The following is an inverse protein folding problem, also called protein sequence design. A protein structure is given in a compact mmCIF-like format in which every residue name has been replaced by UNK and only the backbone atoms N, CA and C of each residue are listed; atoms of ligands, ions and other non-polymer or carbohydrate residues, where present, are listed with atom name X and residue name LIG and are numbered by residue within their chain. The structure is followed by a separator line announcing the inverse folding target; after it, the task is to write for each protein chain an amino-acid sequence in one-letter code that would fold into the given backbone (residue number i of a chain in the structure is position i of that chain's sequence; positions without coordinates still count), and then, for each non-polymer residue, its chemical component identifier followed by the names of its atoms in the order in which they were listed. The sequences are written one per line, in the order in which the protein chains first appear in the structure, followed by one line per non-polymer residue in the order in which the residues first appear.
data_IF_668701593886
#
_entry.id   IF_668701593886
#
_cell.length_a   1.000
_cell.length_b   1.000
_cell.length_c   1.000
_cell.angle_alpha   90.00
_cell.angle_beta   90.00
_cell.angle_gamma   90.00
#
_symmetry.space_group_name_H-M   'P 1'
#
loop_
_entity.id
_entity.type
_entity.pdbx_description
1 polymer ?
#
# COMPACT_ATOMS: atom_id res chain seq x y z
N UNK A 1 1.76 4.78 -21.61
CA UNK A 1 1.43 4.55 -20.41
C UNK A 1 2.76 4.02 -19.55
N UNK A 2 3.58 3.35 -19.80
CA UNK A 2 5.03 3.75 -19.05
C UNK A 2 5.63 4.50 -18.93
N UNK A 3 5.63 5.64 -19.18
CA UNK A 3 6.88 7.07 -19.11
C UNK A 3 6.01 8.20 -18.20
N UNK A 4 4.81 7.83 -18.12
CA UNK A 4 4.16 8.79 -17.11
C UNK A 4 4.24 8.66 -15.73
N UNK A 5 4.55 7.34 -15.21
CA UNK A 5 4.84 6.71 -13.64
C UNK A 5 5.81 7.27 -13.48
N UNK A 6 7.07 7.53 -14.41
CA UNK A 6 8.74 7.62 -13.71
C UNK A 6 8.73 9.19 -13.18
N UNK A 7 7.80 10.23 -13.68
CA UNK A 7 7.69 11.56 -13.37
C UNK A 7 6.49 12.06 -12.54
N UNK A 8 6.06 11.58 -11.66
CA UNK A 8 4.93 11.91 -10.80
C UNK A 8 5.06 11.64 -9.45
N UNK A 9 5.27 12.65 -8.49
CA UNK A 9 5.45 12.60 -6.81
C UNK A 9 4.88 11.42 -6.87
N UNK A 10 5.66 11.09 -5.48
CA UNK A 10 5.37 9.33 -4.78
C UNK A 10 3.71 9.37 -4.68
N UNK A 11 3.13 10.44 -4.44
CA UNK A 11 1.35 10.03 -3.85
C UNK A 11 0.71 9.76 -5.11
N UNK A 12 1.07 10.91 -6.31
CA UNK A 12 0.26 10.84 -7.73
C UNK A 12 0.30 8.81 -8.27
N UNK A 13 1.49 7.80 -8.01
CA UNK A 13 1.13 6.73 -8.10
C UNK A 13 0.67 5.85 -7.44
N UNK A 14 -0.18 6.26 -6.16
CA UNK A 14 -1.07 5.51 -5.32
C UNK A 14 -2.71 5.40 -5.85
N UNK A 15 -2.73 7.01 -6.45
CA UNK A 15 -3.54 7.40 -6.97
C UNK A 15 -4.23 6.44 -8.43
N UNK A 16 -3.22 6.58 -8.78
CA UNK A 16 -3.16 6.22 -10.29
C UNK A 16 -3.20 4.72 -10.21
N UNK A 17 -2.47 3.78 -9.31
CA UNK A 17 -2.61 2.59 -9.24
C UNK A 17 -3.86 2.13 -8.86
N UNK A 18 -4.41 3.20 -7.88
CA UNK A 18 -6.30 2.33 -7.50
C UNK A 18 -7.01 2.41 -8.64
N UNK A 19 -6.78 4.11 -9.99
CA UNK A 19 -7.60 3.98 -10.85
C UNK A 19 -7.30 3.10 -11.63
N UNK A 20 -6.13 2.46 -12.28
CA UNK A 20 -6.06 1.65 -13.17
C UNK A 20 -6.99 0.11 -12.35
N UNK A 21 -6.11 -0.01 -11.49
CA UNK A 21 -7.28 -1.29 -10.65
C UNK A 21 -8.47 -1.48 -11.04
N UNK A 22 -9.46 -0.37 -10.51
CA UNK A 22 -10.59 -0.19 -10.64
C UNK A 22 -11.42 -0.16 -12.08
N UNK A 23 -10.61 0.10 -12.98
CA UNK A 23 -10.64 -0.28 -14.62
C UNK A 23 -10.34 -1.55 -14.54
N UNK A 24 -9.15 -2.23 -14.08
CA UNK A 24 -8.90 -3.91 -14.49
C UNK A 24 -10.35 -4.61 -13.45
N UNK A 25 -10.54 -4.52 -12.68
CA UNK A 25 -11.36 -5.44 -11.59
C UNK A 25 -12.42 -5.31 -12.28
N UNK A 26 -13.18 -3.97 -12.90
CA UNK A 26 -14.37 -4.23 -13.39
C UNK A 26 -14.09 -4.69 -14.95
N UNK A 27 -13.01 -4.64 -15.42
CA UNK A 27 -13.17 -4.91 -16.93
C UNK A 27 -13.18 -6.80 -16.55
N UNK A 28 -12.21 -7.65 -15.83
CA UNK A 28 -12.04 -8.60 -15.80
C UNK A 28 -13.50 -9.50 -15.03
N UNK A 29 -14.12 -8.74 -14.36
CA UNK A 29 -15.25 -9.19 -13.88
C UNK A 29 -16.28 -9.29 -15.17
N UNK A 30 -16.74 -7.99 -16.16
CA UNK A 30 -17.29 -8.29 -17.04
C UNK A 30 -16.87 -9.58 -18.05
N UNK A 31 -15.32 -9.68 -18.00
CA UNK A 31 -14.64 -10.61 -18.90
C UNK A 31 -15.32 -12.06 -18.49
N UNK A 32 -15.22 -12.59 -17.15
CA UNK A 32 -15.40 -12.92 -17.11
C UNK A 32 -17.26 -13.54 -16.52
N UNK A 33 -18.15 -13.06 -16.82
CA UNK A 33 -19.44 -12.73 -17.10
C UNK A 33 -19.71 -12.91 -18.20
N UNK A 34 -18.78 -12.47 -19.15
CA UNK A 34 -19.12 -12.75 -20.58
C UNK A 34 -18.66 -14.11 -21.12
N UNK A 35 -17.42 -14.53 -20.33
CA UNK A 35 -17.22 -16.07 -20.34
C UNK A 35 -17.44 -16.85 -19.63
N UNK A 36 -18.60 -17.25 -18.89
CA UNK A 36 -19.09 -17.70 -17.63
C UNK A 36 -19.31 -19.23 -17.77
N UNK A 37 -19.79 -19.67 -19.48
CA UNK A 37 -19.83 -20.88 -19.63
C UNK A 37 -18.51 -21.78 -19.87
N UNK A 38 -17.65 -20.77 -20.70
CA UNK A 38 -16.38 -21.22 -20.82
C UNK A 38 -15.72 -21.82 -18.94
N UNK A 39 -16.10 -20.38 -18.40
CA UNK A 39 -15.49 -20.79 -16.62
C UNK A 39 -15.89 -21.85 -16.06
N UNK A 40 -17.35 -22.05 -16.50
CA UNK A 40 -18.21 -23.26 -15.74
C UNK A 40 -17.90 -24.48 -16.17
N UNK A 41 -17.95 -25.15 -17.34
CA UNK A 41 -18.19 -26.12 -18.36
C UNK A 41 -16.25 -26.48 -18.57
N UNK A 42 -15.59 -25.83 -19.52
CA UNK A 42 -14.46 -26.10 -20.08
C UNK A 42 -12.99 -25.63 -18.73
N UNK A 43 -13.21 -24.69 -17.87
CA UNK A 43 -11.93 -24.66 -17.02
C UNK A 43 -12.02 -25.63 -16.13
N UNK A 44 -13.34 -26.44 -15.65
CA UNK A 44 -13.78 -26.96 -14.39
C UNK A 44 -13.02 -28.71 -15.48
N UNK A 45 -13.77 -28.69 -16.50
CA UNK A 45 -13.33 -30.61 -17.60
C UNK A 45 -12.04 -30.40 -17.37
N UNK A 46 -11.46 -29.40 -17.83
CA UNK A 46 -9.68 -29.51 -18.15
C UNK A 46 -8.78 -28.82 -16.67
N UNK A 47 -9.52 -29.05 -15.82
CA UNK A 47 -8.77 -28.48 -14.46
C UNK A 47 -7.73 -27.44 -14.42
N UNK A 48 -8.21 -26.36 -15.24
CA UNK A 48 -7.60 -24.87 -15.20
C UNK A 48 -8.30 -23.74 -14.04
N UNK A 49 -7.21 -22.89 -14.09
CA UNK A 49 -7.49 -21.47 -13.25
C UNK A 49 -8.55 -20.84 -13.45
N UNK A 50 -9.79 -20.45 -12.73
CA UNK A 50 -10.80 -19.71 -13.29
C UNK A 50 -10.44 -18.37 -13.76
N UNK A 51 -10.99 -17.86 -14.52
CA UNK A 51 -10.98 -17.10 -15.53
C UNK A 51 -10.48 -15.25 -15.09
N UNK A 52 -11.00 -15.35 -13.96
CA UNK A 52 -11.23 -14.48 -13.04
C UNK A 52 -9.77 -14.23 -11.92
N UNK A 53 -9.49 -15.62 -11.15
CA UNK A 53 -8.46 -15.99 -11.14
C UNK A 53 -7.09 -15.34 -11.49
N UNK A 54 -6.97 -16.02 -12.88
CA UNK A 54 -5.99 -15.75 -14.20
C UNK A 54 -5.88 -14.10 -14.11
N UNK A 55 -6.89 -13.62 -14.10
CA UNK A 55 -7.04 -11.91 -14.43
C UNK A 55 -6.54 -11.58 -12.93
N UNK A 56 -6.36 -11.56 -12.15
CA UNK A 56 -5.91 -11.33 -11.05
C UNK A 56 -4.09 -12.02 -10.85
N UNK A 57 -4.33 -13.37 -10.97
CA UNK A 57 -2.77 -13.43 -11.36
C UNK A 57 -1.63 -12.54 -12.14
N UNK A 58 -2.29 -12.34 -13.47
CA UNK A 58 -1.63 -11.25 -14.54
C UNK A 58 -1.99 -9.78 -14.20
N UNK A 59 -2.65 -9.24 -13.01
CA UNK A 59 -2.04 -8.13 -12.55
C UNK A 59 -1.29 -8.16 -11.47
N UNK A 60 -1.31 -9.12 -10.47
CA UNK A 60 -0.03 -9.28 -9.73
C UNK A 60 1.29 -9.32 -10.36
N UNK A 61 1.46 -9.83 -11.20
CA UNK A 61 2.34 -10.00 -11.57
C UNK A 61 3.03 -9.21 -12.83
N UNK A 62 2.38 -8.48 -13.24
CA UNK A 62 2.42 -7.37 -14.32
C UNK A 62 2.52 -6.00 -14.13
N UNK A 63 1.82 -5.97 -13.05
CA UNK A 63 1.82 -4.57 -12.75
C UNK A 63 1.99 -4.29 -11.05
N UNK A 64 1.90 -4.96 -10.14
CA UNK A 64 1.98 -4.96 -8.96
C UNK A 64 3.36 -5.36 -8.12
N UNK A 65 3.79 -6.05 -8.85
CA UNK A 65 4.95 -7.01 -9.07
C UNK A 65 6.51 -6.46 -9.25
N UNK A 66 5.64 -5.61 -10.57
CA UNK A 66 6.60 -4.26 -11.06
C UNK A 66 7.84 -4.16 -10.34
N UNK A 67 9.21 -3.83 -10.17
CA UNK A 67 10.23 -3.65 -9.31
C UNK A 67 10.00 -1.75 -9.10
N UNK A 68 9.89 -1.02 -10.11
CA UNK A 68 9.66 0.36 -10.20
C UNK A 68 8.17 0.82 -9.51
N UNK A 69 7.14 -0.31 -9.66
CA UNK A 69 5.77 0.23 -9.22
C UNK A 69 5.63 -0.44 -7.76
N UNK A 70 6.85 -1.46 -7.40
CA UNK A 70 7.02 -1.81 -5.58
C UNK A 70 7.81 -0.32 -5.12
N UNK A 71 9.42 -0.09 -5.65
CA UNK A 71 9.76 1.30 -4.97
C UNK A 71 8.60 2.42 -4.58
N UNK A 72 8.04 2.51 -5.68
CA UNK A 72 7.44 4.02 -6.15
C UNK A 72 6.06 3.77 -5.04
N UNK A 73 5.51 2.41 -4.73
CA UNK A 73 4.67 2.13 -4.17
C UNK A 73 5.49 2.67 -2.48
N UNK A 74 6.31 1.84 -2.21
CA UNK A 74 7.05 1.90 -0.72
C UNK A 74 7.25 3.19 -0.36
N UNK A 75 7.91 3.83 -1.01
CA UNK A 75 8.12 5.59 -1.03
C UNK A 75 7.02 6.18 -0.97
N UNK A 76 6.03 6.16 -1.82
CA UNK A 76 4.34 6.63 -1.70
C UNK A 76 3.81 6.32 -0.33
N UNK A 77 3.96 5.59 0.46
CA UNK A 77 3.39 4.51 1.79
C UNK A 77 4.08 5.38 3.15
N UNK A 78 5.63 5.36 2.82
CA UNK A 78 6.24 6.24 3.61
C UNK A 78 6.29 7.67 3.96
N UNK A 79 6.06 8.21 2.90
CA UNK A 79 5.30 9.47 2.65
C UNK A 79 4.49 9.78 3.36
N UNK A 80 2.92 9.35 3.23
CA UNK A 80 2.22 9.27 3.57
C UNK A 80 2.42 8.90 5.02
N UNK A 81 2.44 8.24 5.65
CA UNK A 81 2.89 8.44 7.10
C UNK A 81 4.00 8.96 7.68
N UNK A 82 4.42 9.60 6.93
CA UNK A 82 5.28 10.98 7.46
C UNK A 82 4.77 12.27 7.40
N UNK A 83 4.12 12.72 6.40
CA UNK A 83 3.02 13.72 6.29
C UNK A 83 2.10 13.34 7.43
N UNK A 84 1.36 12.40 7.81
CA UNK A 84 0.46 12.12 8.98
C UNK A 84 0.97 12.31 10.58
N UNK A 85 2.46 12.16 10.30
CA UNK A 85 3.10 12.06 11.92
C UNK A 85 3.25 13.80 11.94
N UNK A 86 3.77 14.57 10.90
CA UNK A 86 3.56 15.95 10.90
C UNK A 86 2.18 16.48 10.79
N UNK A 87 1.10 15.80 11.49
CA UNK A 87 -0.09 16.87 11.50
C UNK A 87 -0.87 16.98 10.25
N UNK A 88 -0.36 16.66 8.95
CA UNK A 88 -1.05 16.93 7.93
C UNK A 88 -2.41 15.86 7.61
N UNK A 89 -3.29 16.28 6.89
CA UNK A 89 -4.39 15.59 6.87
C UNK A 89 -4.15 14.71 5.39
N UNK A 90 -3.83 13.48 5.84
CA UNK A 90 -3.86 11.79 4.77
C UNK A 90 -4.84 11.57 3.92
N UNK A 91 -5.04 11.16 3.31
CA UNK A 91 -6.66 10.50 2.45
C UNK A 91 -6.07 9.33 2.83
N UNK A 92 -7.02 8.99 3.82
CA UNK A 92 -7.03 7.62 4.69
C UNK A 92 -7.86 6.86 3.53
N UNK A 93 -8.65 7.05 2.78
CA UNK A 93 -9.03 6.28 1.72
C UNK A 93 -8.75 5.84 0.92
N UNK A 94 -7.76 6.46 0.33
CA UNK A 94 -6.94 5.77 -0.94
C UNK A 94 -6.04 4.53 -0.26
N UNK A 95 -5.34 4.65 0.65
CA UNK A 95 -4.72 3.62 1.52
C UNK A 95 -5.82 2.68 1.72
N UNK A 96 -7.05 2.45 2.16
CA UNK A 96 -8.01 1.63 2.72
C UNK A 96 -8.14 0.84 0.89
N UNK A 97 -8.28 1.57 0.50
CA UNK A 97 -8.51 0.89 -1.41
C UNK A 97 -7.28 0.06 -1.91
N UNK A 98 -6.05 0.54 -1.73
CA UNK A 98 -5.25 0.05 -2.10
C UNK A 98 -4.88 -1.18 -1.02
N UNK A 99 -5.35 -1.49 -0.15
CA UNK A 99 -5.00 -2.27 0.87
C UNK A 99 -6.06 -3.88 0.61
N UNK A 100 -7.16 -2.84 0.45
CA UNK A 100 -8.69 -3.97 -0.23
C UNK A 100 -8.17 -4.76 -1.55
N UNK A 101 -7.65 -3.91 -2.44
CA UNK A 101 -6.84 -4.60 -3.65
C UNK A 101 -5.69 -6.05 -3.14
N UNK A 102 -4.63 -5.49 -2.50
CA UNK A 102 -3.91 -6.53 -2.07
C UNK A 102 -4.63 -7.60 -1.54
N UNK A 103 -5.53 -7.08 -0.51
CA UNK A 103 -6.02 -8.88 0.16
C UNK A 103 -7.03 -9.43 -1.68
N UNK A 104 -7.44 -8.31 -2.15
CA UNK A 104 -8.20 -9.52 -3.15
C UNK A 104 -6.65 -9.99 -4.18
N UNK A 105 -5.90 -9.97 -3.93
CA UNK A 105 -5.18 -10.30 -4.75
C UNK A 105 -4.10 -11.05 -4.20
N UNK A 106 -4.66 -11.53 -3.51
CA UNK A 106 -3.70 -12.79 -2.62
C UNK A 106 -2.20 -12.36 -2.19
N UNK A 107 -2.06 -11.03 -2.06
CA UNK A 107 -0.83 -10.66 -1.71
C UNK A 107 -0.51 -10.49 -0.32
N UNK A 108 -0.26 -11.30 0.61
CA UNK A 108 0.03 -11.68 2.02
C UNK A 108 1.73 -10.77 2.31
N UNK A 109 2.36 -9.95 1.52
CA UNK A 109 3.33 -9.58 1.64
C UNK A 109 3.87 -8.59 0.62
N UNK A 110 3.58 -7.07 -0.04
CA UNK A 110 3.76 -6.32 -0.71
C UNK A 110 5.11 -6.44 -1.41
N UNK A 111 5.81 -7.08 -0.48
CA UNK A 111 7.65 -6.56 -0.72
C UNK A 111 8.54 -7.76 -0.58
N UNK A 112 8.11 -9.06 -0.80
CA UNK A 112 8.77 -10.04 -0.92
C UNK A 112 10.33 -10.03 -1.49
N UNK A 113 10.85 -9.52 -2.14
CA UNK A 113 11.88 -9.85 -3.30
C UNK A 113 12.38 -7.95 -3.05
N UNK A 114 12.30 -7.41 -2.53
CA UNK A 114 13.43 -5.85 -2.09
C UNK A 114 12.93 -5.68 -0.64
N UNK A 115 14.17 -5.20 -0.12
CA UNK A 115 14.08 -4.96 1.06
C UNK A 115 12.82 -4.72 1.74
N UNK A 116 12.19 -5.42 3.14
CA UNK A 116 10.53 -5.55 3.59
C UNK A 116 10.36 -4.42 3.88
N UNK A 117 9.10 -3.47 3.11
CA UNK A 117 8.69 -2.22 4.02
C UNK A 117 8.81 -2.05 5.15
N UNK A 118 8.45 -2.90 5.98
CA UNK A 118 8.76 -2.75 7.59
C UNK A 118 10.22 -2.66 8.03
N UNK A 119 11.21 -2.99 7.27
CA UNK A 119 12.40 -2.59 7.50
C UNK A 119 12.99 -0.97 7.86
N UNK A 120 12.07 -0.64 6.08
CA UNK A 120 12.38 0.91 5.99
C UNK A 120 11.24 1.86 6.62
N UNK A 121 10.71 1.05 7.21
CA UNK A 121 9.31 2.09 7.97
C UNK A 121 9.99 2.18 8.91
N UNK A 122 10.81 0.72 9.85
CA UNK A 122 11.30 1.19 11.11
C UNK A 122 12.32 2.01 11.14
N UNK A 123 13.72 2.02 10.40
CA UNK A 123 14.62 2.86 10.00
C UNK A 123 13.91 4.50 10.17
N UNK A 124 13.27 4.72 9.21
CA UNK A 124 12.79 6.09 9.06
C UNK A 124 11.72 6.10 10.75
N UNK A 125 11.29 5.35 11.00
CA UNK A 125 10.42 5.88 12.72
C UNK A 125 11.06 6.02 14.16
N UNK A 126 12.19 5.09 13.79
CA UNK A 126 13.44 5.17 14.45
C UNK A 126 14.13 6.84 14.71
N UNK A 127 14.55 7.32 13.17
CA UNK A 127 15.54 8.46 12.67
C UNK A 127 14.02 9.88 13.19
N UNK A 128 13.15 9.62 12.89
CA UNK A 128 12.13 10.23 13.45
C UNK A 128 11.85 10.75 14.83
N UNK A 129 11.31 9.76 15.58
CA UNK A 129 11.54 9.80 16.59
C UNK A 129 12.58 10.05 18.00
N UNK A 130 13.88 10.03 17.38
CA UNK A 130 15.23 10.61 17.72
C UNK A 130 15.27 12.13 17.78
N UNK A 131 15.03 12.39 16.31
CA UNK A 131 14.96 13.61 16.43
C UNK A 131 14.24 14.12 17.07
N UNK A 132 12.37 14.15 17.32
CA UNK A 132 11.80 14.68 18.17
C UNK A 132 12.03 14.84 19.45
N UNK A 133 12.54 13.46 19.58
CA UNK A 133 13.21 13.35 21.19
C UNK A 133 14.00 14.49 21.92
N UNK A 134 15.07 14.42 20.83
CA UNK A 134 16.09 15.26 21.59
C UNK A 134 15.56 16.73 21.13
N UNK A 135 14.46 16.99 20.56
CA UNK A 135 14.15 18.59 20.45
C UNK A 135 12.71 18.31 21.40
N UNK A 136 12.34 17.81 22.06
CA UNK A 136 11.47 17.75 23.08
C UNK A 136 12.33 17.56 24.61
N UNK A 137 13.25 17.22 25.01
CA UNK A 137 14.20 17.24 25.81
C UNK A 137 14.44 18.88 25.91
N UNK A 138 15.11 19.71 24.99
CA UNK A 138 15.45 20.75 24.74
C UNK A 138 14.12 21.65 25.66
N UNK A 139 12.93 21.61 25.03
CA UNK A 139 11.57 22.47 24.83
C UNK A 139 10.47 22.15 26.26
N UNK A 140 10.59 21.02 27.37
CA UNK A 140 10.18 20.73 27.65
C UNK A 140 10.41 19.89 29.11
N UNK A 141 9.46 20.26 29.95
CA UNK A 141 9.88 19.62 31.28
C UNK A 141 9.46 18.22 31.06
N UNK A 142 9.69 17.65 31.76
CA UNK A 142 9.78 15.93 31.94
C UNK A 142 8.33 15.48 32.08
N UNK A 143 7.42 15.92 32.99
CA UNK A 143 5.76 15.43 32.96
C UNK A 143 5.40 15.42 31.59
N UNK A 144 5.77 16.94 30.83
CA UNK A 144 5.39 17.00 29.37
C UNK A 144 5.90 16.28 28.50
N UNK A 145 7.49 15.67 28.52
CA UNK A 145 7.64 15.14 27.46
C UNK A 145 7.39 13.87 27.87
N UNK A 146 6.63 13.14 28.97
CA UNK A 146 6.34 11.84 29.30
C UNK A 146 5.23 11.97 28.30
N UNK A 147 4.00 12.97 28.87
CA UNK A 147 2.78 12.79 28.30
C UNK A 147 2.75 13.13 26.95
N UNK A 148 4.33 13.61 26.14
CA UNK A 148 4.33 13.44 24.63
C UNK A 148 4.92 11.97 24.09
N UNK A 149 5.25 11.36 24.06
CA UNK A 149 5.71 9.87 24.13
C UNK A 149 4.82 8.95 24.52
N UNK A 150 3.94 9.01 25.82
CA UNK A 150 2.88 8.63 25.42
C UNK A 150 1.49 8.36 24.48
N UNK A 151 1.26 9.55 24.25
CA UNK A 151 0.98 10.27 23.10
C UNK A 151 1.01 9.51 21.83
N UNK A 152 2.49 9.92 21.48
CA UNK A 152 2.88 9.53 20.43
C UNK A 152 2.93 7.75 20.10
N UNK A 153 3.24 6.88 21.45
CA UNK A 153 2.59 5.38 21.49
C UNK A 153 1.69 5.21 21.41
N UNK A 154 0.70 6.03 21.19
CA UNK A 154 -1.04 5.98 21.35
C UNK A 154 -1.17 6.24 19.92
N UNK A 155 -0.50 7.16 19.06
CA UNK A 155 -0.67 7.71 17.97
C UNK A 155 -0.45 6.23 16.80
N UNK A 156 0.74 5.63 16.99
CA UNK A 156 1.41 4.54 16.51
C UNK A 156 0.45 3.34 16.49
N UNK A 157 0.02 2.83 18.14
CA UNK A 157 -0.51 1.94 18.10
C UNK A 157 -1.93 1.74 17.53
N UNK A 158 -2.87 3.21 17.16
CA UNK A 158 -3.83 3.27 16.26
C UNK A 158 -3.34 3.46 14.58
N UNK A 159 -2.30 3.64 14.30
CA UNK A 159 -1.90 3.32 12.66
C UNK A 159 -1.45 2.11 12.74
N UNK A 160 -1.08 1.08 13.66
CA UNK A 160 -0.51 -0.27 12.93
C UNK A 160 -1.90 -1.25 13.30
N UNK A 161 -2.90 -0.65 13.40
CA UNK A 161 -4.53 -1.44 14.18
C UNK A 161 -5.24 -1.07 12.83
N UNK A 162 -4.85 -0.33 11.84
CA UNK A 162 -6.48 0.69 11.22
C UNK A 162 -5.54 -0.25 9.58
#
# INVERSE_FOLDING_TARGET
MRPLIVKSSSMHVLDMLKSVWNGYHTAIRLIRDFLNYMDRIYVVLQKLEPIYNMGLALFRENIVQFPTIQEHLRDALLEMIDRERYGQIVDKTTMKDIRQMFTILDIDSLFVDVEPFETRLLQCSTDFYQRESEKLLVEKNIPEYIRKVSGHISEESERATR
#
